data_IF_656615601844
#
_entry.id   IF_656615601844
#
_cell.length_a   1.000
_cell.length_b   1.000
_cell.length_c   1.000
_cell.angle_alpha   90.00
_cell.angle_beta   90.00
_cell.angle_gamma   90.00
#
_symmetry.space_group_name_H-M   'P 1'
#
loop_
_entity.id
_entity.type
_entity.pdbx_description
1 polymer ?
#
# COMPACT_ATOMS: atom_id res chain seq x y z
N UNK A 1 27.17 71.81 -27.29
CA UNK A 1 26.45 71.70 -29.23
C UNK A 1 28.41 71.80 -29.94
N UNK A 2 28.05 71.10 -31.13
CA UNK A 2 27.59 69.91 -31.79
C UNK A 2 28.63 69.46 -32.34
N UNK A 3 28.31 67.65 -32.25
CA UNK A 3 28.24 67.36 -33.46
C UNK A 3 29.50 66.38 -33.67
N UNK A 4 29.10 64.66 -34.30
CA UNK A 4 27.82 63.95 -34.68
C UNK A 4 28.05 62.16 -34.94
N UNK A 5 26.97 61.80 -34.27
CA UNK A 5 27.48 60.32 -34.71
C UNK A 5 27.01 59.87 -36.42
N UNK A 6 26.89 58.77 -36.84
CA UNK A 6 26.27 58.24 -37.38
C UNK A 6 26.56 56.78 -36.85
N UNK A 7 25.60 55.89 -36.99
CA UNK A 7 25.73 54.31 -36.69
C UNK A 7 25.60 53.62 -38.36
N UNK A 8 25.92 52.47 -38.05
CA UNK A 8 25.53 51.55 -39.10
C UNK A 8 26.49 50.06 -39.25
N UNK A 9 25.82 48.97 -38.81
CA UNK A 9 24.37 48.49 -39.21
C UNK A 9 24.64 46.98 -39.05
N UNK A 10 23.53 45.99 -38.82
CA UNK A 10 23.60 44.72 -38.70
C UNK A 10 23.62 44.16 -39.83
N UNK A 11 24.83 43.03 -39.97
CA UNK A 11 23.97 41.55 -41.01
C UNK A 11 24.20 40.46 -40.29
N UNK A 12 23.04 39.82 -39.70
CA UNK A 12 22.49 38.52 -39.45
C UNK A 12 22.71 37.65 -40.86
N UNK A 13 23.57 36.55 -40.40
CA UNK A 13 23.79 35.30 -41.31
C UNK A 13 22.96 34.11 -40.63
N UNK A 14 21.66 33.64 -40.88
CA UNK A 14 21.05 32.61 -40.71
C UNK A 14 21.48 31.42 -41.67
N UNK A 15 21.65 30.28 -40.93
CA UNK A 15 21.98 28.88 -41.44
C UNK A 15 21.15 28.22 -40.75
N UNK A 16 19.77 27.77 -41.59
CA UNK A 16 18.97 26.70 -41.76
C UNK A 16 19.56 25.34 -41.98
N UNK A 17 19.82 24.35 -41.11
CA UNK A 17 20.32 22.92 -41.40
C UNK A 17 18.82 22.03 -41.42
N UNK A 18 18.30 21.36 -42.22
CA UNK A 18 17.23 20.64 -42.36
C UNK A 18 17.93 19.55 -41.73
N UNK A 19 17.17 18.62 -40.64
CA UNK A 19 17.54 17.40 -40.74
C UNK A 19 15.78 16.61 -40.83
N UNK A 20 16.15 15.76 -41.58
CA UNK A 20 14.93 14.64 -41.45
C UNK A 20 14.66 13.61 -40.80
N UNK A 21 13.98 13.36 -39.52
CA UNK A 21 14.42 12.09 -38.94
C UNK A 21 12.76 11.56 -39.29
N UNK A 22 12.96 10.55 -40.11
CA UNK A 22 12.02 9.65 -39.84
C UNK A 22 11.53 8.79 -38.69
N UNK A 23 10.43 9.07 -38.78
CA UNK A 23 9.39 8.43 -37.55
C UNK A 23 9.41 6.83 -38.22
N UNK A 24 10.69 6.25 -37.04
CA UNK A 24 9.48 4.95 -36.95
C UNK A 24 9.55 4.11 -35.36
N UNK A 25 8.12 3.74 -35.48
CA UNK A 25 8.04 3.19 -33.94
C UNK A 25 8.38 2.18 -33.44
N UNK A 26 8.51 1.96 -31.96
CA UNK A 26 10.02 0.69 -31.59
C UNK A 26 8.87 -0.48 -31.85
N UNK A 27 8.58 -1.81 -31.97
CA UNK A 27 8.16 -2.77 -32.13
C UNK A 27 7.91 -3.42 -30.83
N UNK A 28 6.72 -3.58 -30.34
CA UNK A 28 6.59 -4.48 -29.15
C UNK A 28 7.38 -6.05 -28.94
N UNK A 29 7.57 -6.20 -28.26
CA UNK A 29 8.12 -7.65 -27.74
C UNK A 29 7.00 -8.57 -27.49
N UNK A 30 7.03 -9.54 -28.62
CA UNK A 30 5.47 -10.84 -27.65
C UNK A 30 5.48 -11.32 -26.70
N UNK A 31 4.62 -11.61 -26.25
CA UNK A 31 4.13 -12.26 -25.10
C UNK A 31 4.48 -13.61 -25.57
N UNK A 32 5.60 -14.63 -24.87
CA UNK A 32 5.85 -16.15 -25.07
C UNK A 32 4.72 -16.25 -24.17
N UNK A 33 3.39 -17.48 -24.69
CA UNK A 33 2.35 -18.15 -23.99
C UNK A 33 3.03 -18.78 -23.17
N UNK A 34 3.01 -19.48 -22.49
CA UNK A 34 2.64 -21.31 -21.35
C UNK A 34 1.28 -21.74 -21.50
N UNK A 35 1.16 -22.83 -21.44
CA UNK A 35 -0.49 -23.29 -21.92
C UNK A 35 -0.94 -23.93 -20.56
N UNK A 36 -1.94 -23.48 -20.20
CA UNK A 36 -2.75 -23.97 -18.60
C UNK A 36 -3.13 -25.54 -18.99
N UNK A 37 -3.30 -25.85 -17.86
CA UNK A 37 -3.67 -27.22 -17.70
C UNK A 37 -4.77 -27.11 -17.20
N UNK A 38 -5.55 -28.04 -17.96
CA UNK A 38 -7.26 -27.97 -16.94
C UNK A 38 -7.24 -29.23 -16.03
N UNK A 39 -7.92 -29.95 -15.53
CA UNK A 39 -8.55 -30.89 -15.03
C UNK A 39 -10.48 -30.53 -15.22
N UNK A 40 -11.03 -31.88 -15.84
CA UNK A 40 -12.71 -32.05 -15.86
C UNK A 40 -13.13 -32.30 -14.89
N UNK A 41 -14.36 -31.58 -14.33
CA UNK A 41 -15.12 -32.59 -13.74
C UNK A 41 -16.87 -32.81 -14.00
N UNK A 42 -17.07 -33.72 -14.32
CA UNK A 42 -18.41 -34.27 -14.71
C UNK A 42 -19.07 -34.63 -13.89
N UNK A 43 -20.47 -34.40 -13.97
CA UNK A 43 -21.33 -34.95 -13.68
C UNK A 43 -22.70 -34.71 -12.63
N UNK A 44 -23.23 -34.22 -12.44
CA UNK A 44 -24.79 -34.25 -12.53
C UNK A 44 -25.46 -35.10 -10.56
N UNK A 45 -26.27 -33.89 -10.17
CA UNK A 45 -27.43 -34.48 -10.01
C UNK A 45 -27.99 -35.30 -9.28
N UNK A 46 -28.92 -35.51 -8.11
CA UNK A 46 -30.04 -35.62 -7.65
C UNK A 46 -30.83 -35.12 -6.00
N UNK A 47 -31.82 -34.93 -6.05
CA UNK A 47 -32.68 -35.03 -5.15
C UNK A 47 -34.38 -35.78 -5.03
N UNK A 48 -34.79 -36.05 -4.58
CA UNK A 48 -35.18 -35.95 -2.84
C UNK A 48 -36.28 -36.93 -2.16
N UNK A 49 -35.99 -37.45 -1.03
CA UNK A 49 -37.31 -37.91 -0.63
C UNK A 49 -37.58 -39.36 -0.07
N UNK A 50 -39.00 -39.65 0.66
CA UNK A 50 -39.30 -39.38 1.48
C UNK A 50 -39.66 -40.23 3.26
N UNK A 51 -40.09 -39.75 4.06
CA UNK A 51 -40.64 -40.14 5.71
C UNK A 51 -41.77 -41.10 4.83
N UNK A 52 -42.52 -42.29 6.13
CA UNK A 52 -42.92 -42.19 7.59
C UNK A 52 -42.86 -43.22 8.38
N UNK A 53 -44.15 -43.86 8.84
CA UNK A 53 -44.56 -43.20 10.17
C UNK A 53 -44.28 -43.59 11.42
N UNK A 54 -45.69 -42.95 12.51
CA UNK A 54 -45.64 -43.33 14.06
C UNK A 54 -46.04 -44.56 14.75
N UNK A 55 -45.64 -44.55 15.83
CA UNK A 55 -46.21 -45.50 16.94
C UNK A 55 -46.42 -45.40 18.77
N UNK A 56 -47.37 -45.24 18.85
CA UNK A 56 -47.88 -45.54 20.17
C UNK A 56 -47.52 -44.64 21.69
N UNK A 57 -48.35 -44.17 22.22
CA UNK A 57 -48.35 -43.53 23.48
C UNK A 57 -48.63 -44.65 24.72
N UNK A 58 -47.98 -44.37 25.97
CA UNK A 58 -47.71 -44.48 27.30
C UNK A 58 -48.08 -43.29 28.48
N UNK A 59 -48.41 -43.96 29.42
CA UNK A 59 -49.13 -42.52 30.31
C UNK A 59 -47.80 -42.47 31.70
N UNK A 60 -47.77 -41.50 32.07
CA UNK A 60 -47.50 -41.15 33.15
C UNK A 60 -46.04 -40.88 34.08
N UNK A 61 -45.79 -39.34 34.32
CA UNK A 61 -44.68 -39.86 35.24
C UNK A 61 -44.81 -37.79 35.92
N UNK A 62 -44.82 -37.36 37.09
CA UNK A 62 -44.64 -35.98 37.41
C UNK A 62 -43.11 -35.66 36.93
N UNK A 63 -43.55 -34.27 36.34
CA UNK A 63 -42.54 -33.19 35.75
C UNK A 63 -41.03 -33.08 36.94
N UNK A 64 -40.29 -33.68 36.59
CA UNK A 64 -38.73 -33.08 37.32
C UNK A 64 -38.52 -32.17 36.64
N UNK A 65 -37.84 -30.67 37.13
CA UNK A 65 -37.70 -29.50 37.31
C UNK A 65 -36.17 -29.69 35.80
N UNK A 66 -37.22 -29.18 34.79
CA UNK A 66 -36.17 -29.01 33.78
C UNK A 66 -34.37 -28.20 34.27
N UNK A 67 -33.68 -28.88 33.58
CA UNK A 67 -32.08 -27.76 34.02
C UNK A 67 -32.37 -26.92 33.03
N UNK A 68 -31.96 -26.04 33.22
CA UNK A 68 -32.24 -24.76 32.89
C UNK A 68 -30.83 -24.74 31.86
N UNK A 69 -31.20 -25.10 30.29
CA UNK A 69 -29.85 -25.18 29.55
C UNK A 69 -28.88 -23.48 29.60
N UNK A 70 -27.57 -23.98 29.89
CA UNK A 70 -27.02 -22.76 29.96
C UNK A 70 -26.89 -22.55 28.32
N UNK A 71 -26.80 -20.92 28.25
CA UNK A 71 -26.63 -20.41 27.06
C UNK A 71 -25.80 -20.66 26.33
N UNK A 72 -25.76 -21.61 25.47
CA UNK A 72 -24.50 -22.38 24.37
C UNK A 72 -23.63 -21.20 24.19
N UNK A 73 -22.58 -21.19 24.48
CA UNK A 73 -22.01 -20.35 24.19
C UNK A 73 -22.00 -20.52 22.47
N UNK A 74 -22.01 -18.79 22.17
CA UNK A 74 -21.73 -19.20 20.57
C UNK A 74 -20.47 -19.16 20.26
N UNK A 75 -19.97 -19.64 18.60
CA UNK A 75 -19.20 -20.33 18.62
C UNK A 75 -18.03 -19.02 18.81
N UNK A 76 -16.71 -19.06 19.28
CA UNK A 76 -15.70 -18.18 20.19
C UNK A 76 -15.48 -16.79 18.68
N UNK A 77 -16.03 -16.28 19.64
CA UNK A 77 -15.51 -15.01 18.35
C UNK A 77 -13.83 -15.03 18.25
N UNK A 78 -13.98 -14.56 16.66
CA UNK A 78 -12.34 -14.81 16.23
C UNK A 78 -11.61 -13.98 16.75
N UNK A 79 -10.51 -13.86 17.20
CA UNK A 79 -9.95 -12.57 18.01
C UNK A 79 -9.46 -11.77 16.63
N UNK A 80 -9.49 -10.33 17.28
CA UNK A 80 -9.96 -9.54 16.02
C UNK A 80 -8.42 -8.84 15.40
N UNK A 81 -8.53 -8.67 14.11
CA UNK A 81 -7.34 -8.68 13.35
C UNK A 81 -6.79 -7.49 13.44
N UNK A 82 -5.90 -7.44 14.46
CA UNK A 82 -4.98 -6.06 14.45
C UNK A 82 -4.46 -5.67 13.24
N UNK A 83 -4.74 -4.10 12.99
CA UNK A 83 -4.01 -3.17 11.55
C UNK A 83 -3.52 -2.22 11.82
N UNK A 84 -2.24 -1.67 11.85
CA UNK A 84 -2.27 -0.79 12.05
C UNK A 84 -1.87 0.03 9.96
N UNK A 85 -2.10 1.43 10.02
CA UNK A 85 -1.74 1.94 8.95
C UNK A 85 -0.47 2.70 8.42
N UNK A 86 -0.40 2.47 7.32
CA UNK A 86 1.12 3.48 7.02
C UNK A 86 0.75 3.52 5.61
N UNK A 87 1.33 5.11 5.10
CA UNK A 87 1.20 5.86 4.28
C UNK A 87 2.22 6.17 3.52
N UNK A 88 2.89 5.75 2.06
CA UNK A 88 4.03 5.77 1.50
C UNK A 88 3.96 6.77 0.69
N UNK A 89 5.20 7.58 0.36
CA UNK A 89 5.22 8.34 -1.15
C UNK A 89 4.23 9.84 -0.69
N UNK A 90 4.48 10.18 0.69
CA UNK A 90 4.52 11.65 0.99
C UNK A 90 4.95 12.84 0.54
N UNK A 91 4.49 13.80 -0.08
CA UNK A 91 3.39 14.29 -0.32
C UNK A 91 2.59 14.45 -1.37
N UNK A 92 3.16 13.20 -2.28
CA UNK A 92 2.35 13.08 -3.45
C UNK A 92 2.47 12.04 -4.19
N UNK A 93 1.53 11.05 -4.25
CA UNK A 93 1.62 9.46 -5.67
C UNK A 93 0.86 10.46 -6.49
N UNK A 94 0.79 9.89 -7.98
CA UNK A 94 0.17 9.49 -8.75
C UNK A 94 -0.29 10.84 -9.33
N UNK A 95 -0.86 10.89 -10.91
CA UNK A 95 -1.66 11.96 -11.29
C UNK A 95 -3.06 12.93 -10.19
N UNK A 96 -3.13 13.85 -10.12
CA UNK A 96 -4.25 14.37 -9.81
C UNK A 96 -5.32 14.96 -10.87
N UNK A 97 -6.56 14.14 -10.39
CA UNK A 97 -7.82 14.66 -11.08
C UNK A 97 -7.90 16.81 -11.31
N UNK A 98 -8.40 16.63 -11.91
CA UNK A 98 -8.96 18.33 -11.93
C UNK A 98 -9.15 19.11 -11.14
N UNK A 99 -8.93 19.99 -10.46
CA UNK A 99 -9.49 20.94 -9.30
C UNK A 99 -9.30 20.31 -7.69
N UNK A 100 -8.85 18.88 -7.60
CA UNK A 100 -8.00 18.62 -6.51
C UNK A 100 -6.62 19.15 -6.45
N UNK A 101 -6.11 19.13 -5.20
CA UNK A 101 -4.72 19.47 -4.43
C UNK A 101 -4.54 18.56 -3.98
N UNK A 102 -2.53 18.34 -3.43
CA UNK A 102 -2.55 17.55 -2.83
C UNK A 102 -2.95 17.76 -1.25
N UNK A 103 -3.14 19.19 -0.56
CA UNK A 103 -3.84 19.14 0.46
C UNK A 103 -4.84 18.31 0.62
N UNK A 104 -6.05 18.40 -0.40
CA UNK A 104 -7.20 17.97 -0.40
C UNK A 104 -7.00 16.76 -0.07
N UNK A 105 -6.34 15.97 -1.35
CA UNK A 105 -5.78 14.50 -0.57
C UNK A 105 -5.71 14.08 0.53
N UNK A 106 -4.75 14.49 1.41
CA UNK A 106 -4.47 14.49 2.08
C UNK A 106 -5.73 14.38 3.59
N UNK A 107 -6.02 16.06 3.71
CA UNK A 107 -7.29 16.13 4.03
C UNK A 107 -8.48 14.76 4.21
N UNK A 108 -8.69 14.91 3.40
CA UNK A 108 -9.72 13.60 2.91
C UNK A 108 -9.15 11.95 3.64
N UNK A 109 -7.87 12.05 3.38
CA UNK A 109 -7.58 10.78 4.12
C UNK A 109 -7.59 10.85 5.72
N UNK A 110 -7.44 12.26 6.42
CA UNK A 110 -7.04 12.63 7.38
C UNK A 110 -8.67 12.50 7.90
N UNK A 111 -9.77 13.13 7.79
CA UNK A 111 -10.81 12.72 7.89
C UNK A 111 -11.56 11.48 8.10
N UNK A 112 -11.13 10.85 6.98
CA UNK A 112 -11.35 9.36 7.12
C UNK A 112 -10.92 8.60 8.25
N UNK A 113 -9.30 8.59 8.75
CA UNK A 113 -8.63 7.98 10.17
C UNK A 113 -9.03 8.48 10.93
N UNK A 114 -9.60 9.69 11.10
CA UNK A 114 -10.36 10.19 12.36
C UNK A 114 -11.89 9.73 12.72
N UNK A 115 -12.85 9.64 11.39
CA UNK A 115 -13.79 8.89 11.57
C UNK A 115 -14.09 7.68 12.11
N UNK A 116 -13.06 7.25 11.84
CA UNK A 116 -12.55 5.52 11.82
C UNK A 116 -11.85 5.44 13.16
N UNK A 117 -11.95 6.49 13.66
CA UNK A 117 -10.99 6.52 14.83
C UNK A 117 -9.76 5.56 14.99
N UNK A 118 -8.55 5.42 13.86
CA UNK A 118 -7.26 5.67 13.57
C UNK A 118 -6.33 6.20 14.59
N UNK A 119 -5.64 5.25 15.62
CA UNK A 119 -5.18 6.07 16.40
C UNK A 119 -3.92 7.02 15.81
N UNK A 120 -3.07 5.98 15.08
CA UNK A 120 -1.81 7.09 14.59
C UNK A 120 -1.78 5.99 13.32
N UNK A 121 -1.66 7.03 11.97
CA UNK A 121 -0.95 6.94 10.37
C UNK A 121 0.18 7.49 10.59
N UNK A 122 1.20 6.81 10.26
CA UNK A 122 2.74 6.95 9.55
C UNK A 122 3.01 7.21 8.57
N UNK A 123 3.05 8.44 8.33
CA UNK A 123 3.67 8.71 6.46
C UNK A 123 4.68 8.88 6.56
N UNK A 124 5.48 8.09 5.22
CA UNK A 124 6.83 7.97 4.50
C UNK A 124 6.96 9.14 3.57
N UNK A 125 7.90 9.60 3.91
CA UNK A 125 8.42 11.24 2.87
C UNK A 125 9.05 11.38 2.12
N UNK A 126 8.75 11.71 0.95
CA UNK A 126 9.67 12.04 -0.08
C UNK A 126 10.31 13.31 -0.09
N UNK A 127 11.06 14.30 0.33
CA UNK A 127 11.35 15.35 0.35
C UNK A 127 11.85 15.94 -0.64
N UNK A 128 12.22 15.36 -1.43
CA UNK A 128 12.45 15.76 -3.29
C UNK A 128 11.08 16.54 -3.85
N UNK A 129 10.20 15.57 -3.61
CA UNK A 129 8.82 16.35 -4.34
C UNK A 129 8.30 17.71 -4.19
N UNK A 130 9.17 18.42 -2.78
CA UNK A 130 8.86 19.48 -2.36
C UNK A 130 9.54 20.93 -3.35
N UNK A 131 10.79 20.62 -4.28
CA UNK A 131 11.66 20.91 -4.90
C UNK A 131 11.20 21.55 -6.23
N UNK A 132 10.28 20.47 -7.28
CA UNK A 132 9.44 21.11 -8.13
C UNK A 132 8.17 21.85 -7.49
N UNK A 133 7.34 21.17 -6.07
CA UNK A 133 5.99 21.82 -5.74
C UNK A 133 6.05 22.12 -4.14
N UNK A 134 6.48 23.15 -4.06
CA UNK A 134 6.93 23.88 -2.88
C UNK A 134 5.64 24.25 -2.31
N UNK A 135 4.78 24.02 -2.79
CA UNK A 135 3.14 24.00 -2.05
C UNK A 135 2.65 23.52 -1.79
N UNK A 136 3.21 21.69 -2.13
CA UNK A 136 2.87 20.41 -1.46
C UNK A 136 3.47 20.54 0.22
N UNK A 137 3.72 21.47 0.24
CA UNK A 137 4.37 21.51 1.95
C UNK A 137 3.34 21.62 2.83
N UNK A 138 2.07 22.43 2.60
CA UNK A 138 0.71 22.19 3.61
C UNK A 138 0.51 21.06 3.73
N UNK A 139 0.26 20.48 2.69
CA UNK A 139 -0.15 19.14 2.87
C UNK A 139 0.50 17.83 3.68
N UNK A 140 2.12 17.79 4.07
CA UNK A 140 2.66 17.53 5.27
C UNK A 140 2.28 18.26 6.59
N UNK A 141 2.40 19.42 6.74
CA UNK A 141 2.09 20.32 7.51
C UNK A 141 0.74 20.10 8.20
N UNK A 142 -0.13 19.74 7.12
CA UNK A 142 -2.19 19.26 7.40
C UNK A 142 -1.73 17.74 8.08
N UNK A 143 -0.80 17.02 7.91
CA UNK A 143 -0.51 15.56 8.36
C UNK A 143 0.06 15.63 9.54
N UNK A 144 1.34 16.11 10.24
CA UNK A 144 1.41 16.32 11.33
C UNK A 144 0.33 17.05 12.30
N UNK A 145 -0.23 18.07 11.87
CA UNK A 145 -1.02 18.63 12.35
C UNK A 145 -2.12 18.13 13.57
N UNK A 146 -2.60 16.98 12.51
CA UNK A 146 -3.61 15.55 12.55
C UNK A 146 -3.05 15.24 13.79
N UNK A 147 -1.65 15.26 13.95
CA UNK A 147 -0.85 13.76 15.42
C UNK A 147 -0.92 12.92 14.55
N UNK A 148 -0.34 12.77 13.21
CA UNK A 148 0.19 11.94 12.54
C UNK A 148 1.91 12.19 11.91
N UNK A 149 2.54 11.04 12.52
CA UNK A 149 3.77 11.18 12.93
C UNK A 149 4.45 11.29 11.19
N UNK A 150 5.77 11.78 10.90
CA UNK A 150 6.19 11.53 9.59
C UNK A 150 7.23 10.41 9.65
N UNK A 151 8.04 9.13 8.66
CA UNK A 151 8.70 8.15 8.65
C UNK A 151 9.79 8.95 7.14
N UNK A 152 10.89 8.20 6.70
CA UNK A 152 11.78 8.37 6.10
C UNK A 152 11.66 7.23 4.79
N UNK A 153 11.50 7.93 3.71
CA UNK A 153 11.14 6.86 2.66
C UNK A 153 12.30 7.21 1.52
N UNK A 154 13.47 7.48 1.59
CA UNK A 154 14.74 7.97 0.96
C UNK A 154 14.31 9.78 0.48
N UNK A 155 15.07 10.57 -0.07
CA UNK A 155 14.95 11.94 -0.71
C UNK A 155 13.89 11.63 -2.00
N UNK A 156 14.68 10.95 -2.87
CA UNK A 156 14.05 11.05 -4.54
C UNK A 156 13.30 9.86 -4.82
N UNK A 157 12.93 8.80 -3.70
CA UNK A 157 12.28 7.36 -4.23
C UNK A 157 13.22 6.34 -5.16
N UNK A 158 14.41 6.34 -4.69
CA UNK A 158 15.42 5.72 -6.31
C UNK A 158 14.99 4.76 -6.10
N UNK A 159 14.78 3.42 -7.25
CA UNK A 159 14.98 2.37 -7.55
C UNK A 159 16.64 1.66 -6.93
N UNK A 160 17.04 0.75 -5.87
CA UNK A 160 17.64 0.61 -5.47
C UNK A 160 19.28 -0.05 -6.66
N UNK A 161 18.47 -0.60 -7.67
CA UNK A 161 18.99 -1.70 -8.45
C UNK A 161 19.58 -0.63 -9.59
N UNK A 162 19.11 0.64 -9.90
CA UNK A 162 19.42 1.79 -10.86
C UNK A 162 20.51 2.76 -10.44
N UNK A 163 20.79 2.52 -9.37
CA UNK A 163 22.03 3.89 -8.92
C UNK A 163 23.15 2.96 -7.68
N UNK A 164 24.07 3.60 -7.58
CA UNK A 164 25.15 3.12 -6.76
C UNK A 164 24.55 2.72 -4.87
N UNK A 165 24.94 2.04 -4.41
CA UNK A 165 24.80 2.25 -3.07
C UNK A 165 25.06 3.44 -1.76
N UNK A 166 25.94 3.71 -2.44
CA UNK A 166 26.87 5.12 -2.02
C UNK A 166 26.09 5.86 -2.20
N UNK A 167 24.98 6.44 -3.38
CA UNK A 167 23.80 7.84 -3.56
C UNK A 167 23.13 6.81 -3.15
N UNK A 168 22.25 6.03 -2.66
CA UNK A 168 20.98 5.14 -2.06
C UNK A 168 21.74 5.48 -0.33
N UNK A 169 22.45 4.98 -0.15
CA UNK A 169 23.17 5.71 1.48
C UNK A 169 22.69 7.32 2.00
N UNK A 170 23.48 8.29 0.93
CA UNK A 170 23.07 9.41 0.76
C UNK A 170 21.17 10.44 0.47
N UNK A 171 20.73 9.37 -0.07
CA UNK A 171 19.17 9.52 -0.49
C UNK A 171 18.85 9.49 0.48
N UNK A 172 19.13 8.62 1.36
CA UNK A 172 18.29 8.35 3.03
C UNK A 172 18.73 9.61 3.79
N UNK A 173 20.07 9.86 4.17
CA UNK A 173 20.31 11.16 4.92
C UNK A 173 19.99 12.09 4.27
N UNK A 174 19.54 12.35 3.02
CA UNK A 174 18.86 14.01 2.61
C UNK A 174 17.93 14.22 2.65
N UNK A 175 16.71 13.06 3.40
CA UNK A 175 15.26 13.32 3.38
C UNK A 175 15.28 13.67 5.14
N UNK A 176 16.21 13.19 5.77
CA UNK A 176 16.45 13.43 7.04
C UNK A 176 16.17 15.38 8.14
N UNK A 177 16.72 16.24 7.03
CA UNK A 177 16.72 17.43 8.22
C UNK A 177 14.96 18.00 7.87
N UNK A 178 14.22 17.75 6.42
CA UNK A 178 12.82 17.88 6.29
C UNK A 178 12.03 17.32 7.36
N UNK A 179 12.76 16.20 7.83
CA UNK A 179 11.92 15.30 9.07
C UNK A 179 12.02 15.67 10.35
N UNK A 180 13.15 16.07 10.49
CA UNK A 180 13.74 16.69 11.19
C UNK A 180 12.86 18.02 11.95
N UNK A 181 12.41 18.84 10.47
CA UNK A 181 11.87 20.31 10.54
C UNK A 181 10.66 20.08 11.23
N UNK A 182 9.98 18.97 10.06
CA UNK A 182 8.54 18.73 10.24
C UNK A 182 8.41 18.44 12.09
N UNK A 183 8.93 17.14 12.00
CA UNK A 183 8.47 17.03 13.48
C UNK A 183 9.15 17.76 14.81
N UNK A 184 9.53 18.55 14.56
CA UNK A 184 10.10 19.73 15.58
C UNK A 184 10.47 18.98 17.16
N UNK A 185 9.83 19.12 17.73
CA UNK A 185 10.30 18.54 19.41
C UNK A 185 9.56 17.14 19.47
N UNK A 186 9.43 16.37 18.20
CA UNK A 186 8.75 15.51 18.73
C UNK A 186 10.29 14.37 18.90
N UNK A 187 9.98 13.16 20.16
CA UNK A 187 11.58 12.20 20.28
C UNK A 187 11.88 11.91 18.77
N UNK A 188 13.15 11.72 18.44
CA UNK A 188 13.56 10.82 17.38
C UNK A 188 13.03 9.66 17.42
N UNK A 189 13.03 8.54 17.99
CA UNK A 189 12.03 7.73 18.25
C UNK A 189 10.96 7.13 17.36
N UNK A 190 9.98 8.27 17.79
CA UNK A 190 8.60 8.57 17.15
C UNK A 190 8.36 8.52 15.44
N UNK A 191 9.85 9.26 14.73
CA UNK A 191 9.93 9.66 13.57
C UNK A 191 11.08 8.95 12.79
N UNK A 192 12.17 8.33 13.22
CA UNK A 192 13.56 7.70 12.96
C UNK A 192 13.01 5.92 12.31
N UNK A 193 11.72 6.06 11.69
CA UNK A 193 10.92 4.80 11.08
C UNK A 193 11.77 5.05 9.68
N UNK A 194 11.45 3.78 8.91
CA UNK A 194 12.11 3.88 7.80
C UNK A 194 11.34 2.52 6.66
N UNK A 195 10.97 3.39 5.38
CA UNK A 195 10.34 2.49 4.59
C UNK A 195 11.07 2.14 3.48
N UNK A 196 11.54 0.70 2.72
CA UNK A 196 12.17 1.01 1.68
C UNK A 196 11.55 1.11 0.88
N UNK A 197 11.83 2.26 -0.69
CA UNK A 197 11.45 2.72 -2.01
C UNK A 197 11.04 0.90 -2.71
N UNK A 198 9.86 1.27 -3.22
CA UNK A 198 9.29 -0.30 -3.36
C UNK A 198 9.28 -1.85 -2.75
N UNK A 199 9.71 -1.78 -1.25
CA UNK A 199 9.71 -2.71 -0.49
C UNK A 199 11.18 -3.79 -0.94
N UNK A 200 11.97 -2.82 -1.54
CA UNK A 200 13.45 -3.60 -1.83
C UNK A 200 14.56 -3.35 -1.21
N UNK A 201 15.04 -4.25 -0.34
CA UNK A 201 16.02 -4.13 0.93
C UNK A 201 17.11 -4.30 0.28
N UNK A 202 17.54 -5.07 -1.15
CA UNK A 202 19.25 -5.22 -1.76
C UNK A 202 18.64 -5.90 -2.47
N UNK A 203 19.72 -5.59 -3.72
CA UNK A 203 20.25 -6.39 -5.01
C UNK A 203 21.31 -7.63 -4.73
N UNK A 204 21.70 -7.24 -3.26
CA UNK A 204 22.14 -8.97 -3.24
C UNK A 204 22.51 -8.91 -1.27
N UNK A 205 22.57 -9.54 -0.93
CA UNK A 205 22.91 -9.34 0.56
C UNK A 205 24.11 -8.76 1.02
N UNK A 206 25.12 -8.51 0.73
CA UNK A 206 26.08 -7.40 1.21
C UNK A 206 25.59 -6.09 0.83
N UNK A 207 24.97 -5.80 0.12
CA UNK A 207 23.98 -4.20 0.05
C UNK A 207 23.22 -3.67 1.19
N UNK A 208 22.15 -5.16 0.89
CA UNK A 208 21.22 -4.96 2.03
C UNK A 208 21.83 -4.58 3.35
N UNK A 209 22.79 -5.79 3.89
CA UNK A 209 23.18 -5.74 5.12
C UNK A 209 23.86 -4.30 5.18
N UNK A 210 24.71 -3.57 4.72
CA UNK A 210 25.24 -2.19 4.70
C UNK A 210 23.96 -1.05 4.50
N UNK A 211 23.16 -1.28 3.91
CA UNK A 211 22.06 -0.36 4.21
C UNK A 211 21.34 -0.71 6.20
N UNK A 212 21.17 -1.56 6.23
CA UNK A 212 20.41 -2.43 7.24
C UNK A 212 21.09 -1.44 8.56
N UNK A 213 22.56 -1.74 8.49
CA UNK A 213 23.61 -1.31 9.30
C UNK A 213 23.37 0.34 9.30
N UNK A 214 23.70 1.00 8.34
CA UNK A 214 23.67 2.47 7.80
C UNK A 214 21.98 3.10 8.66
N UNK A 215 21.16 2.31 8.60
CA UNK A 215 19.43 3.08 8.92
C UNK A 215 20.13 2.50 10.61
N UNK A 216 20.42 0.95 10.81
CA UNK A 216 20.66 0.63 12.25
C UNK A 216 21.68 2.21 13.20
N UNK A 217 22.65 2.50 12.39
CA UNK A 217 23.91 3.57 13.03
C UNK A 217 23.06 4.96 13.14
N UNK A 218 21.97 5.03 12.35
CA UNK A 218 21.39 6.36 12.56
C UNK A 218 20.17 6.35 13.20
N UNK A 219 19.98 5.36 13.89
CA UNK A 219 18.54 5.19 14.95
C UNK A 219 17.40 4.68 14.42
N UNK A 220 17.40 4.49 12.99
CA UNK A 220 16.50 3.93 12.00
C UNK A 220 15.64 2.31 12.40
N UNK A 221 14.18 2.60 12.51
CA UNK A 221 13.64 1.35 12.66
C UNK A 221 12.92 0.79 11.46
N UNK A 222 13.11 -0.42 10.79
CA UNK A 222 12.61 -0.98 9.47
C UNK A 222 11.32 -0.84 9.99
N UNK A 223 10.29 -0.06 9.05
CA UNK A 223 8.56 -0.57 9.22
C UNK A 223 8.37 -1.32 8.15
N UNK A 224 8.34 -2.78 8.01
CA UNK A 224 7.79 -4.09 7.29
C UNK A 224 6.55 -3.39 7.44
N UNK A 225 6.21 -4.48 6.04
CA UNK A 225 4.41 -3.97 5.78
C UNK A 225 3.84 -5.92 5.34
N UNK A 226 3.01 -6.11 5.70
CA UNK A 226 2.30 -7.19 5.74
C UNK A 226 0.48 -7.34 4.82
N UNK A 227 0.50 -6.71 4.32
CA UNK A 227 -1.09 -6.37 3.62
C UNK A 227 -0.49 -5.35 2.60
N UNK A 228 -0.14 -5.40 1.76
CA UNK A 228 0.36 -4.80 0.33
C UNK A 228 -0.44 -5.56 -1.24
N UNK A 229 -1.88 -4.82 -1.44
CA UNK A 229 -2.31 -5.19 -2.29
C UNK A 229 -2.31 -4.28 -3.34
N UNK A 230 -1.06 -3.75 -3.61
CA UNK A 230 -0.62 -2.83 -4.77
C UNK A 230 -1.64 -1.77 -5.21
N UNK A 231 -2.23 -0.89 -3.97
CA UNK A 231 -3.05 0.40 -4.22
C UNK A 231 -2.74 1.48 -5.12
N UNK A 232 -0.96 1.53 -4.99
CA UNK A 232 -0.19 2.42 -5.94
C UNK A 232 -0.58 2.41 -7.61
N UNK A 233 -1.03 1.57 -8.08
CA UNK A 233 -1.37 1.12 -9.25
C UNK A 233 -2.86 1.68 -9.91
N UNK A 234 -3.30 1.75 -9.09
CA UNK A 234 -4.99 2.51 -9.08
C UNK A 234 -5.12 4.07 -9.19
N UNK A 235 -4.03 4.47 -8.95
CA UNK A 235 -4.31 5.88 -9.23
C UNK A 235 -4.44 6.28 -10.84
N UNK A 236 -3.66 5.89 -11.32
CA UNK A 236 -3.16 6.88 -12.83
C UNK A 236 -5.04 5.90 -13.71
N UNK A 237 -5.34 4.53 -13.42
CA UNK A 237 -6.41 4.64 -14.32
C UNK A 237 -7.76 5.59 -13.71
N UNK A 238 -7.84 5.94 -12.28
CA UNK A 238 -8.81 6.87 -11.76
C UNK A 238 -8.40 7.99 -12.35
N UNK A 239 -7.78 9.01 -12.69
CA UNK A 239 -7.13 10.04 -13.23
C UNK A 239 -7.44 10.00 -14.54
N UNK A 240 -7.42 8.84 -15.46
CA UNK A 240 -7.64 9.01 -16.52
C UNK A 240 -9.03 8.73 -16.61
N UNK A 241 -9.97 8.03 -15.99
CA UNK A 241 -11.05 8.17 -16.27
C UNK A 241 -12.24 9.12 -15.64
N UNK A 242 -11.15 9.96 -14.44
CA UNK A 242 -11.98 10.91 -14.50
C UNK A 242 -11.80 12.33 -15.41
N UNK A 243 -10.67 12.16 -15.73
CA UNK A 243 -10.65 13.15 -17.37
C UNK A 243 -11.45 13.03 -18.77
N UNK A 244 -12.30 11.44 -18.32
CA UNK A 244 -13.26 11.60 -19.42
C UNK A 244 -14.23 11.80 -18.61
N UNK A 245 -14.86 11.78 -17.55
CA UNK A 245 -16.17 12.30 -16.77
C UNK A 245 -17.14 10.57 -17.06
N UNK A 246 -16.10 9.52 -16.58
CA UNK A 246 -16.60 7.97 -17.61
C UNK A 246 -17.11 7.67 -15.44
N UNK A 247 -17.82 7.67 -15.09
CA UNK A 247 -18.70 7.44 -13.65
C UNK A 247 -18.82 6.12 -13.26
N UNK A 248 -19.23 5.53 -14.60
CA UNK A 248 -19.29 3.64 -14.16
C UNK A 248 -18.21 3.00 -14.59
N UNK A 249 -17.21 3.65 -14.92
CA UNK A 249 -15.76 2.82 -15.08
C UNK A 249 -15.05 3.20 -13.41
N UNK A 250 -15.31 4.49 -13.04
CA UNK A 250 -15.17 4.75 -11.45
C UNK A 250 -15.92 4.28 -10.99
N UNK A 251 -17.17 3.90 -10.81
CA UNK A 251 -17.55 3.05 -9.87
C UNK A 251 -17.10 1.63 -10.05
N UNK A 252 -16.65 1.01 -11.13
CA UNK A 252 -15.99 -0.40 -10.99
C UNK A 252 -14.69 0.02 -10.25
N UNK A 253 -14.16 0.90 -10.56
CA UNK A 253 -12.40 1.03 -9.74
C UNK A 253 -13.00 1.02 -8.36
N UNK A 254 -13.94 1.60 -7.81
CA UNK A 254 -13.84 2.07 -6.14
C UNK A 254 -14.40 0.23 -5.53
N UNK A 255 -15.41 -0.27 -6.74
CA UNK A 255 -15.51 -1.69 -5.99
C UNK A 255 -14.56 -2.53 -6.12
N UNK A 256 -13.84 -2.65 -6.97
CA UNK A 256 -12.14 -3.56 -7.44
C UNK A 256 -11.57 -3.23 -6.22
N UNK A 257 -11.44 -1.55 -5.72
CA UNK A 257 -9.86 -1.61 -5.05
C UNK A 257 -10.66 -2.20 -3.21
N UNK A 258 -11.85 -2.21 -3.25
CA UNK A 258 -12.10 -2.56 -1.58
C UNK A 258 -11.97 -3.90 -1.84
N UNK A 259 -12.87 -4.53 -2.65
CA UNK A 259 -12.60 -5.97 -2.76
C UNK A 259 -11.10 -6.48 -2.67
N UNK A 260 -10.47 -5.41 -3.61
CA UNK A 260 -8.70 -6.58 -3.64
C UNK A 260 -8.49 -5.88 -2.30
N UNK A 261 -8.45 -4.94 -1.37
CA UNK A 261 -7.93 -4.56 -0.16
C UNK A 261 -8.25 -5.63 1.13
N UNK A 262 -9.80 -5.78 0.95
CA UNK A 262 -10.46 -7.15 1.99
C UNK A 262 -9.62 -8.54 1.40
N UNK A 263 -9.51 -9.10 0.09
CA UNK A 263 -8.80 -10.16 0.01
C UNK A 263 -7.29 -10.47 0.46
N UNK A 264 -6.80 -9.60 0.31
CA UNK A 264 -5.70 -9.43 0.95
C UNK A 264 -5.56 -9.31 1.83
N UNK A 265 -6.18 -8.55 2.72
CA UNK A 265 -6.22 -8.69 4.40
C UNK A 265 -6.66 -10.19 4.70
N UNK A 266 -7.21 -10.98 4.33
CA UNK A 266 -7.72 -11.83 4.55
C UNK A 266 -6.44 -13.12 4.10
N UNK A 267 -6.27 -12.98 2.91
CA UNK A 267 -4.81 -13.35 2.59
C UNK A 267 -3.90 -13.22 3.91
N UNK A 268 -3.61 -11.90 4.25
CA UNK A 268 -2.72 -11.47 5.37
C UNK A 268 -2.90 -12.34 6.29
N UNK A 269 -4.56 -12.10 7.01
CA UNK A 269 -4.53 -13.08 8.04
C UNK A 269 -4.52 -14.34 8.51
N UNK A 270 -4.56 -14.95 6.88
CA UNK A 270 -4.74 -16.51 6.36
C UNK A 270 -3.12 -17.03 6.74
N UNK A 271 -2.59 -16.54 5.82
CA UNK A 271 -1.04 -16.65 5.98
C UNK A 271 -0.07 -17.13 7.19
N UNK A 272 -0.33 -15.66 8.08
CA UNK A 272 0.18 -15.37 9.42
C UNK A 272 -0.20 -16.17 10.32
N UNK A 273 -1.50 -17.06 10.14
CA UNK A 273 -1.62 -18.12 11.32
C UNK A 273 -1.36 -19.18 10.73
N UNK A 274 -1.02 -19.47 9.18
CA UNK A 274 -0.38 -20.91 8.53
C UNK A 274 1.42 -20.66 9.39
N UNK A 275 1.89 -19.73 8.80
CA UNK A 275 3.49 -19.54 9.29
C UNK A 275 3.49 -19.37 11.06
N UNK A 276 3.14 -19.06 11.44
CA UNK A 276 2.87 -18.34 12.94
C UNK A 276 2.45 -19.44 13.90
N UNK A 277 1.23 -19.47 13.48
CA UNK A 277 0.04 -20.42 14.57
C UNK A 277 -0.36 -19.58 15.16
N UNK A 278 -0.48 -18.50 15.19
CA UNK A 278 -1.24 -17.14 15.84
C UNK A 278 -1.65 -16.00 14.64
N UNK A 279 -2.86 -15.37 14.85
CA UNK A 279 -2.87 -13.81 14.71
C UNK A 279 -1.19 -13.24 14.57
N UNK A 280 -0.81 -12.11 13.79
CA UNK A 280 0.10 -11.00 13.84
C UNK A 280 -0.82 -9.96 14.00
N UNK A 281 -0.10 -9.07 14.87
CA UNK A 281 -0.51 -7.35 14.48
C UNK A 281 -0.08 -6.79 12.99
N UNK A 282 -1.12 -6.44 11.91
CA UNK A 282 -0.63 -6.86 10.86
C UNK A 282 -0.43 -5.17 10.56
N UNK A 283 0.34 -4.52 9.57
CA UNK A 283 0.64 -3.40 8.57
C UNK A 283 0.42 -3.50 7.51
N UNK A 284 -0.56 -2.07 7.35
CA UNK A 284 -1.23 -2.01 6.09
C UNK A 284 -0.34 -1.12 5.34
N UNK A 285 -0.07 -1.07 3.99
CA UNK A 285 0.78 -0.45 3.26
C UNK A 285 -0.58 0.49 2.09
N UNK A 286 -0.03 1.84 2.23
CA UNK A 286 -1.02 2.73 1.20
C UNK A 286 -0.23 3.65 0.48
N UNK A 287 -0.79 4.17 -0.50
CA UNK A 287 0.54 5.63 -0.80
C UNK A 287 -0.81 6.53 -0.54
N UNK A 288 -0.51 8.14 -0.81
CA UNK A 288 -0.89 9.01 -1.12
C UNK A 288 -1.67 9.65 -2.45
N UNK A 289 -1.96 8.43 -2.75
CA UNK A 289 -3.11 8.77 -4.08
C UNK A 289 -4.58 9.50 -4.04
N UNK A 290 -4.91 10.37 -5.00
CA UNK A 290 -6.33 10.78 -5.46
C UNK A 290 -7.35 9.48 -5.34
N UNK A 291 -7.09 8.50 -5.36
CA UNK A 291 -8.00 7.69 -5.68
C UNK A 291 -7.90 6.72 -4.07
N UNK A 292 -6.71 6.50 -3.49
CA UNK A 292 -6.92 6.16 -2.36
C UNK A 292 -7.27 7.31 -1.15
N UNK A 293 -7.02 8.20 -1.21
CA UNK A 293 -8.49 9.30 -0.53
C UNK A 293 -9.66 9.54 -0.79
N UNK A 294 -10.12 8.82 -1.75
CA UNK A 294 -11.34 8.60 -2.51
C UNK A 294 -12.05 7.13 -1.72
N UNK A 295 -11.47 6.41 -1.62
CA UNK A 295 -11.32 5.05 -1.47
C UNK A 295 -11.36 4.58 0.15
N UNK A 296 -10.60 5.37 0.93
CA UNK A 296 -10.11 4.90 1.90
C UNK A 296 -11.68 4.86 2.60
N UNK A 297 -12.55 5.91 3.24
CA UNK A 297 -14.02 5.09 4.02
C UNK A 297 -14.12 4.23 3.40
N UNK A 298 -14.63 3.73 2.57
CA UNK A 298 -15.12 2.15 2.12
C UNK A 298 -14.11 1.30 2.31
N UNK A 299 -12.93 1.32 2.26
CA UNK A 299 -11.95 0.47 2.50
C UNK A 299 -11.64 0.06 3.98
N UNK A 300 -11.84 1.32 4.80
CA UNK A 300 -11.78 1.26 6.47
C UNK A 300 -13.12 0.23 6.82
N UNK A 301 -13.60 0.82 6.61
CA UNK A 301 -15.82 0.32 7.13
C UNK A 301 -15.42 -1.07 6.20
N UNK A 302 -14.95 -1.63 6.03
CA UNK A 302 -14.90 -3.54 4.90
C UNK A 302 -13.89 -3.94 5.68
N UNK A 303 -12.55 -3.18 6.37
CA UNK A 303 -11.77 -4.22 7.18
C UNK A 303 -12.64 -4.39 8.47
N UNK A 304 -13.08 -2.97 8.96
CA UNK A 304 -14.07 -3.47 10.35
C UNK A 304 -15.02 -4.24 10.08
N UNK A 305 -15.48 -4.28 8.68
CA UNK A 305 -16.66 -5.66 9.03
C UNK A 305 -15.75 -6.88 8.63
N UNK A 306 -14.64 -7.18 8.22
CA UNK A 306 -14.07 -8.12 8.51
C UNK A 306 -13.21 -8.62 10.19
N UNK A 307 -13.54 -7.61 11.17
CA UNK A 307 -13.08 -7.62 11.86
C UNK A 307 -11.92 -7.10 13.05
N UNK A 308 -11.58 -6.16 12.01
CA UNK A 308 -10.16 -5.33 11.81
C UNK A 308 -10.40 -3.94 13.08
N UNK A 309 -9.39 -4.61 14.24
CA UNK A 309 -9.34 -3.51 15.34
C UNK A 309 -7.88 -2.25 14.76
N UNK A 310 -8.33 -1.30 14.91
CA UNK A 310 -7.12 -0.32 14.74
C UNK A 310 -6.19 -0.04 15.52
N UNK A 311 -4.96 -0.20 15.41
CA UNK A 311 -3.95 0.04 16.52
C UNK A 311 -2.27 1.43 15.86
N UNK A 312 -1.62 1.41 16.39
CA UNK A 312 -0.80 2.02 16.18
C UNK A 312 0.54 1.66 15.52
N UNK A 313 1.25 2.31 14.66
CA UNK A 313 2.79 1.21 14.43
C UNK A 313 3.39 0.95 15.34
N UNK A 314 3.47 1.87 16.02
CA UNK A 314 4.48 1.26 17.38
C UNK A 314 3.88 0.27 18.23
N UNK A 315 2.62 0.01 18.14
CA UNK A 315 2.17 -0.88 18.88
C UNK A 315 2.31 -2.31 17.81
N UNK A 316 2.02 -2.18 16.70
CA UNK A 316 2.31 -3.40 15.49
C UNK A 316 3.99 -3.65 15.84
N UNK A 317 4.59 -2.58 15.38
CA UNK A 317 6.11 -2.89 15.82
C UNK A 317 5.99 -3.95 17.21
N UNK A 318 5.52 -4.01 18.24
CA UNK A 318 5.97 -4.65 19.28
C UNK A 318 5.96 -5.91 19.36
N UNK A 319 5.08 -6.40 17.95
CA UNK A 319 5.09 -7.74 17.59
C UNK A 319 6.06 -8.46 17.26
N UNK A 320 6.89 -10.05 17.88
CA UNK A 320 8.35 -10.20 17.47
C UNK A 320 8.76 -10.56 16.10
N UNK A 321 7.36 -10.76 15.42
CA UNK A 321 7.71 -11.09 14.17
C UNK A 321 8.49 -9.53 13.28
N UNK A 322 8.09 -8.72 13.70
CA UNK A 322 9.16 -7.94 12.97
C UNK A 322 10.95 -7.23 13.60
N UNK A 323 10.90 -8.15 14.98
CA UNK A 323 12.22 -8.24 14.96
C UNK A 323 13.06 -9.29 13.84
N UNK A 324 12.62 -10.41 13.12
CA UNK A 324 13.05 -10.89 12.31
C UNK A 324 14.08 -10.72 11.21
N UNK A 325 15.09 -10.68 11.35
CA UNK A 325 16.05 -10.74 9.32
C UNK A 325 15.22 -11.72 8.90
N UNK A 326 15.12 -11.62 7.45
CA UNK A 326 14.64 -12.66 6.95
C UNK A 326 15.74 -13.31 6.20
N UNK A 327 16.70 -12.69 5.97
CA UNK A 327 18.13 -12.75 5.19
C UNK A 327 17.74 -12.90 3.86
N UNK A 328 17.21 -12.33 3.62
CA UNK A 328 15.89 -12.11 1.73
C UNK A 328 16.70 -11.15 1.58
N UNK A 329 16.83 -11.36 0.05
CA UNK A 329 16.56 -10.23 -1.41
C UNK A 329 15.79 -10.71 -2.46
N UNK A 330 15.13 -9.84 -3.39
CA UNK A 330 14.56 -10.43 -3.97
C UNK A 330 14.52 -9.33 -5.25
N UNK A 331 14.53 -9.32 -6.19
CA UNK A 331 14.50 -8.50 -7.25
C UNK A 331 12.85 -7.86 -7.55
N UNK A 332 11.87 -7.95 -7.08
CA UNK A 332 10.61 -8.08 -6.59
C UNK A 332 10.36 -7.36 -5.20
N UNK A 333 9.17 -6.16 -4.85
CA UNK A 333 9.19 -5.59 -3.51
C UNK A 333 8.18 -6.52 -3.14
N UNK A 334 8.44 -7.21 -1.62
CA UNK A 334 7.88 -8.00 -0.91
C UNK A 334 7.55 -7.87 0.58
N UNK A 335 6.34 -8.11 0.80
CA UNK A 335 5.47 -8.22 2.07
C UNK A 335 6.78 -9.00 2.95
N UNK A 336 6.57 -8.62 4.43
CA UNK A 336 7.30 -9.48 5.68
C UNK A 336 6.86 -10.98 5.36
N UNK A 337 5.63 -11.16 4.73
CA UNK A 337 4.65 -12.40 5.07
C UNK A 337 5.61 -13.16 3.70
N UNK A 338 5.36 -12.60 2.47
CA UNK A 338 6.37 -12.89 0.96
C UNK A 338 7.14 -13.40 1.42
N UNK A 339 8.54 -12.26 2.04
CA UNK A 339 9.67 -12.78 2.36
C UNK A 339 9.71 -13.89 3.22
N UNK A 340 8.99 -14.17 4.21
CA UNK A 340 8.65 -15.76 4.81
C UNK A 340 8.60 -16.70 4.39
N UNK A 341 7.52 -16.30 3.42
CA UNK A 341 6.93 -17.86 2.61
C UNK A 341 7.78 -18.12 1.63
N UNK A 342 8.49 -17.30 0.94
CA UNK A 342 9.67 -17.12 -0.22
C UNK A 342 10.74 -18.12 0.37
N UNK A 343 11.25 -17.48 1.41
CA UNK A 343 12.76 -17.84 1.85
C UNK A 343 12.49 -19.07 2.50
N UNK A 344 11.99 -19.19 3.60
CA UNK A 344 11.38 -20.57 4.49
C UNK A 344 10.75 -21.54 3.65
N UNK A 345 10.16 -21.66 2.67
CA UNK A 345 9.25 -22.36 1.79
C UNK A 345 7.95 -22.45 3.01
N UNK A 346 7.75 -21.54 3.73
CA UNK A 346 6.39 -21.87 4.47
C UNK A 346 5.08 -21.80 4.52
N UNK A 347 4.42 -22.64 5.03
CA UNK A 347 2.98 -22.35 4.53
C UNK A 347 2.10 -21.46 4.13
N UNK A 348 1.56 -20.91 2.87
CA UNK A 348 0.87 -19.92 2.76
C UNK A 348 -0.20 -19.95 2.30
N UNK A 349 -1.49 -19.01 2.38
CA UNK A 349 -2.44 -18.98 1.44
C UNK A 349 -2.50 -18.73 -0.13
N UNK A 350 -3.07 -18.82 -1.25
CA UNK A 350 -2.93 -18.87 -2.31
C UNK A 350 -2.63 -17.10 -2.66
N UNK A 351 -1.76 -16.89 -3.49
CA UNK A 351 -1.43 -15.37 -3.70
C UNK A 351 -2.31 -15.00 -4.74
N UNK A 352 -2.64 -13.26 -4.48
CA UNK A 352 -3.84 -12.98 -5.10
C UNK A 352 -3.62 -11.86 -6.36
N UNK A 353 -3.14 -11.91 -7.49
CA UNK A 353 -2.26 -11.73 -8.25
C UNK A 353 -2.75 -9.99 -8.39
N UNK A 354 -1.82 -9.37 -8.72
CA UNK A 354 -2.13 -7.77 -9.10
C UNK A 354 -3.05 -7.79 -9.92
N UNK A 355 -4.15 -6.81 -10.04
CA UNK A 355 -5.09 -6.29 -11.55
C UNK A 355 -4.26 -6.04 -12.49
N UNK A 356 -3.30 -5.46 -12.76
CA UNK A 356 -2.39 -4.82 -13.90
C UNK A 356 -3.37 -4.68 -15.19
N UNK A 357 -3.54 -6.18 -15.28
CA UNK A 357 -3.87 -6.03 -16.71
C UNK A 357 -5.31 -5.47 -17.03
N UNK A 358 -6.16 -5.84 -15.83
CA UNK A 358 -7.65 -4.85 -15.88
C UNK A 358 -7.26 -3.28 -15.62
N UNK A 359 -6.67 -3.18 -14.83
CA UNK A 359 -6.33 -1.77 -14.85
C UNK A 359 -6.00 -0.98 -15.57
N UNK A 360 -4.96 -1.58 -16.86
CA UNK A 360 -4.32 -0.85 -18.07
C UNK A 360 -5.72 -0.78 -18.75
N UNK A 361 -6.57 -1.36 -19.03
CA UNK A 361 -7.58 -1.20 -20.00
C UNK A 361 -8.92 -0.73 -19.90
N UNK A 362 -8.84 0.05 -18.21
CA UNK A 362 -9.72 1.12 -18.25
C UNK A 362 -9.59 2.56 -18.68
N UNK A 363 -10.48 2.90 -18.99
CA UNK A 363 -10.97 4.39 -19.83
C UNK A 363 -9.59 4.56 -20.79
N UNK A 364 -9.14 3.31 -21.72
CA UNK A 364 -8.47 3.90 -22.72
C UNK A 364 -8.98 4.14 -24.06
#
# INVERSE_FOLDING_TARGET
MPSARPAAALTAALTAALLLAACVPPSSPSAASVPGHAPASDASATLPGPTPPAGHASPASPASPVPSSSPTAGPPSRAPIEVAITVDDLPAHGPLPAGLTRLDVHRTLLDAFRKHAVPQVVGFLNADKLTEHPEDRAALEAWVAAGHPLGNHTFRHPNLYEISLADYLQDIDRNEPLLRELMGQAPERAWKLFRYPFLREGRDLPTRNAIRAHLADRGYRIAQVTIDFGDWAWNEPYARCAARNDEEAIKVLDGAFVNYGRATLQWADATARQIYGRPIKQILLLHVGAFDARAIDRLLTAYEKEGVRWISLDDALTDPVYAIDTERTSVWGESLLEQIAEGKGAPHAPYIPLPLGFLRLLCR
#
